data_IF_352274382562
#
_entry.id   IF_352274382562
#
_cell.length_a   1.000
_cell.length_b   1.000
_cell.length_c   1.000
_cell.angle_alpha   90.00
_cell.angle_beta   90.00
_cell.angle_gamma   90.00
#
_symmetry.space_group_name_H-M   'P 1'
#
loop_
_entity.id
_entity.type
_entity.pdbx_description
1 polymer ?
#
# COMPACT_ATOMS: atom_id res chain seq x y z
N UNK A 1 -5.47 30.19 12.07
CA UNK A 1 -4.28 29.56 12.42
C UNK A 1 -4.75 28.45 10.92
N UNK A 2 -3.75 27.68 10.79
CA UNK A 2 -4.13 26.79 9.68
C UNK A 2 -4.77 25.64 10.36
N UNK A 3 -5.25 25.38 11.17
CA UNK A 3 -6.28 24.29 11.93
C UNK A 3 -7.26 24.33 12.07
N UNK A 4 -8.33 25.87 11.17
CA UNK A 4 -9.38 26.03 11.10
C UNK A 4 -10.10 24.85 9.71
N UNK A 5 -10.75 23.75 9.90
CA UNK A 5 -11.03 23.08 8.52
C UNK A 5 -12.45 24.03 8.83
N UNK A 6 -13.39 24.28 7.12
CA UNK A 6 -14.03 24.73 6.86
C UNK A 6 -14.94 23.75 6.71
N UNK A 7 -14.62 22.87 5.78
CA UNK A 7 -15.28 21.58 5.18
C UNK A 7 -14.49 21.34 4.32
N UNK A 8 -14.85 19.90 3.91
CA UNK A 8 -14.26 19.32 2.53
C UNK A 8 -15.52 19.17 1.06
N UNK A 9 -15.02 19.27 -0.16
CA UNK A 9 -15.54 18.52 -1.06
C UNK A 9 -15.18 17.57 -1.98
N UNK A 10 -16.15 16.84 -2.57
CA UNK A 10 -15.87 15.97 -3.52
C UNK A 10 -15.01 16.55 -4.99
N UNK A 11 -14.36 15.87 -5.29
CA UNK A 11 -13.85 16.35 -7.09
C UNK A 11 -14.81 16.14 -8.06
N UNK A 12 -15.88 15.15 -7.94
CA UNK A 12 -16.85 15.18 -8.57
C UNK A 12 -18.06 16.03 -8.73
N UNK A 13 -18.14 16.79 -7.48
CA UNK A 13 -19.10 17.82 -7.48
C UNK A 13 -18.58 19.02 -7.47
N UNK A 14 -17.36 19.12 -7.92
CA UNK A 14 -16.65 20.45 -9.08
C UNK A 14 -16.98 20.08 -10.36
N UNK A 15 -16.92 18.79 -10.93
CA UNK A 15 -16.80 18.61 -11.99
C UNK A 15 -18.51 18.97 -12.76
N UNK A 16 -19.67 18.52 -11.66
CA UNK A 16 -20.72 18.70 -11.84
C UNK A 16 -21.67 20.69 -11.75
N UNK A 17 -20.80 21.44 -10.95
CA UNK A 17 -21.45 22.26 -10.66
C UNK A 17 -20.72 23.05 -10.93
N UNK A 18 -19.41 23.21 -11.94
CA UNK A 18 -18.20 24.26 -12.44
C UNK A 18 -18.83 24.16 -13.75
N UNK A 19 -19.27 24.78 -14.42
CA UNK A 19 -19.32 25.16 -16.34
C UNK A 19 -17.90 26.20 -16.26
N UNK A 20 -17.33 26.75 -15.31
CA UNK A 20 -16.27 27.10 -15.27
C UNK A 20 -14.97 27.15 -13.99
N UNK A 21 -14.40 25.67 -14.30
CA UNK A 21 -13.32 25.69 -13.47
C UNK A 21 -12.35 26.50 -13.03
N UNK A 22 -12.49 27.48 -13.35
CA UNK A 22 -11.45 28.94 -13.12
C UNK A 22 -12.36 29.56 -12.03
N UNK A 23 -13.48 29.57 -11.59
CA UNK A 23 -14.36 29.96 -10.55
C UNK A 23 -13.71 29.92 -9.13
N UNK A 24 -13.35 30.61 -8.67
CA UNK A 24 -13.29 30.33 -7.04
C UNK A 24 -14.04 29.38 -6.06
N UNK A 25 -13.38 28.66 -5.05
CA UNK A 25 -15.09 27.91 -4.33
C UNK A 25 -15.37 28.78 -3.11
N UNK A 26 -16.46 28.80 -3.00
CA UNK A 26 -17.15 29.23 -1.83
C UNK A 26 -17.76 28.54 -0.96
N UNK A 27 -18.14 29.08 0.03
CA UNK A 27 -18.24 28.16 1.22
C UNK A 27 -19.64 27.22 1.01
N UNK A 28 -20.64 27.31 0.22
CA UNK A 28 -21.63 26.93 -0.16
C UNK A 28 -21.32 26.04 -1.00
N UNK A 29 -19.85 25.70 -1.84
CA UNK A 29 -19.37 24.62 -2.58
C UNK A 29 -18.77 23.45 -0.99
N UNK A 30 -18.55 23.95 0.23
CA UNK A 30 -17.76 22.94 1.29
C UNK A 30 -19.42 22.18 1.65
N UNK A 31 -19.07 20.73 1.76
CA UNK A 31 -19.71 19.89 3.02
C UNK A 31 -19.34 20.12 4.24
N UNK A 32 -20.00 19.77 5.13
CA UNK A 32 -20.05 19.83 6.30
C UNK A 32 -18.78 18.59 7.09
N UNK A 33 -17.83 18.41 7.38
CA UNK A 33 -17.24 17.33 8.05
C UNK A 33 -16.89 16.91 9.58
N UNK A 34 -16.94 16.04 10.02
CA UNK A 34 -17.59 15.38 11.22
C UNK A 34 -16.20 16.04 12.06
N UNK A 35 -16.13 16.39 13.06
CA UNK A 35 -14.87 16.34 13.84
C UNK A 35 -14.98 15.09 15.24
N UNK A 36 -14.05 15.02 15.49
CA UNK A 36 -13.59 13.90 16.51
C UNK A 36 -12.51 13.94 17.50
N UNK A 37 -12.59 13.66 18.44
CA UNK A 37 -11.10 13.49 19.40
C UNK A 37 -10.07 12.48 19.21
N UNK A 38 -9.31 12.57 18.81
CA UNK A 38 -8.31 11.39 18.62
C UNK A 38 -8.19 10.30 19.83
N UNK A 39 -9.04 10.91 21.13
CA UNK A 39 -9.11 9.78 22.29
C UNK A 39 -10.32 9.01 22.18
N UNK A 40 -11.00 9.44 20.86
CA UNK A 40 -12.35 8.12 21.17
C UNK A 40 -11.87 6.80 20.16
N UNK A 41 -13.19 6.10 21.08
CA UNK A 41 -12.72 4.65 20.48
C UNK A 41 -12.96 4.64 18.37
N UNK A 42 -12.26 4.05 17.73
CA UNK A 42 -12.65 4.02 16.00
C UNK A 42 -13.52 3.49 15.86
N UNK A 43 -14.09 1.97 17.13
CA UNK A 43 -15.33 1.39 16.39
C UNK A 43 -16.30 2.11 16.73
N UNK A 44 -16.42 2.89 17.74
CA UNK A 44 -17.81 4.40 17.94
C UNK A 44 -17.74 5.01 16.87
N UNK A 45 -16.41 5.86 16.45
CA UNK A 45 -16.54 6.80 15.27
C UNK A 45 -16.89 6.16 13.95
N UNK A 46 -16.46 5.21 13.52
CA UNK A 46 -17.36 4.04 12.58
C UNK A 46 -19.10 3.82 12.26
N UNK A 47 -19.55 3.60 13.96
CA UNK A 47 -20.89 3.73 14.16
C UNK A 47 -21.55 5.37 13.97
N UNK A 48 -20.71 6.14 14.32
CA UNK A 48 -21.47 7.78 14.05
C UNK A 48 -21.20 8.13 12.88
N UNK A 49 -19.93 7.68 12.30
CA UNK A 49 -20.12 7.70 10.80
C UNK A 49 -20.96 7.09 9.63
N UNK A 50 -21.16 6.29 9.72
CA UNK A 50 -22.35 4.83 9.42
C UNK A 50 -23.63 5.76 9.30
N UNK A 51 -24.09 5.81 10.94
CA UNK A 51 -25.32 6.55 11.00
C UNK A 51 -25.54 7.89 10.62
N UNK A 52 -24.40 8.67 10.56
CA UNK A 52 -24.89 9.92 9.67
C UNK A 52 -24.82 9.68 8.09
N UNK A 53 -24.64 8.98 7.68
CA UNK A 53 -24.06 8.59 6.31
C UNK A 53 -22.60 9.73 5.62
N UNK A 54 -22.07 9.13 6.64
CA UNK A 54 -20.40 10.71 6.56
C UNK A 54 -19.45 9.30 6.34
N UNK A 55 -18.54 9.81 5.19
CA UNK A 55 -17.67 9.20 5.63
C UNK A 55 -16.07 9.17 5.72
N UNK A 56 -15.67 10.51 6.10
CA UNK A 56 -14.50 11.23 6.26
C UNK A 56 -14.65 12.18 7.52
N UNK A 57 -13.75 12.15 8.40
CA UNK A 57 -14.09 13.18 9.75
C UNK A 57 -12.23 13.60 9.88
N UNK A 58 -12.18 14.73 10.92
CA UNK A 58 -11.58 15.69 10.95
C UNK A 58 -10.74 15.09 12.54
N UNK A 59 -9.84 14.69 12.62
CA UNK A 59 -9.34 14.21 14.08
C UNK A 59 -8.55 15.32 14.68
N UNK A 60 -9.34 15.71 15.80
CA UNK A 60 -8.76 16.56 17.18
C UNK A 60 -7.60 16.67 18.05
N UNK A 61 -6.75 17.11 18.28
CA UNK A 61 -6.25 16.78 19.37
C UNK A 61 -6.55 17.49 20.52
N UNK A 62 -5.72 17.47 21.25
CA UNK A 62 -6.37 17.53 22.95
C UNK A 62 -6.67 19.66 23.19
N UNK A 63 -5.45 19.76 22.11
CA UNK A 63 -5.67 21.51 22.18
C UNK A 63 -6.25 22.03 21.58
N UNK A 64 -7.30 21.27 20.74
CA UNK A 64 -7.62 21.99 19.81
C UNK A 64 -7.48 21.96 18.32
N UNK A 65 -6.35 21.48 18.09
CA UNK A 65 -5.62 21.63 16.41
C UNK A 65 -5.94 20.24 15.72
N UNK A 66 -5.84 19.89 15.05
CA UNK A 66 -5.67 19.29 14.18
C UNK A 66 -4.96 18.42 13.78
N UNK A 67 -5.19 17.11 14.27
CA UNK A 67 -4.09 15.71 14.45
C UNK A 67 -4.37 15.11 13.25
N UNK A 68 -5.15 15.08 12.02
CA UNK A 68 -5.39 14.48 11.06
C UNK A 68 -6.46 14.34 10.32
N UNK A 69 -7.13 13.35 9.82
CA UNK A 69 -7.81 12.99 8.98
C UNK A 69 -8.44 11.70 9.09
N UNK A 70 -9.45 10.81 9.14
CA UNK A 70 -9.67 9.21 9.13
C UNK A 70 -10.98 9.36 8.25
N UNK A 71 -11.04 7.86 7.51
CA UNK A 71 -12.49 7.66 6.66
C UNK A 71 -12.77 6.37 6.73
N UNK A 72 -13.77 6.12 6.59
CA UNK A 72 -14.40 5.27 7.28
C UNK A 72 -13.72 3.18 6.35
N UNK A 73 -13.39 3.63 5.38
CA UNK A 73 -12.24 2.48 4.46
C UNK A 73 -10.88 2.19 5.23
N UNK A 74 -10.25 3.69 5.63
CA UNK A 74 -9.19 2.99 6.74
C UNK A 74 -9.41 2.50 8.24
N UNK A 75 -10.70 2.79 8.43
CA UNK A 75 -11.25 1.75 9.74
C UNK A 75 -11.71 0.34 9.50
N UNK A 76 -12.26 0.31 8.42
CA UNK A 76 -12.23 -0.72 8.12
C UNK A 76 -11.80 -1.74 7.73
N UNK A 77 -10.42 -1.37 6.99
CA UNK A 77 -9.21 -1.60 6.91
C UNK A 77 -7.93 -2.19 8.19
N UNK A 78 -8.58 -1.77 9.25
CA UNK A 78 -7.54 -1.83 10.65
C UNK A 78 -8.84 -2.71 10.99
N UNK A 79 -9.60 -2.71 10.93
CA UNK A 79 -10.24 -3.80 11.70
C UNK A 79 -10.62 -5.19 11.35
N UNK A 80 -10.20 -5.05 9.33
CA UNK A 80 -10.51 -6.36 8.95
C UNK A 80 -9.57 -7.29 8.53
N UNK A 81 -8.30 -6.30 8.22
CA UNK A 81 -7.36 -6.41 7.32
C UNK A 81 -7.85 -6.63 5.83
N UNK A 82 -6.75 -7.07 4.78
CA UNK A 82 -7.05 -7.91 4.03
C UNK A 82 -7.93 -8.62 3.80
N UNK A 83 -9.05 -9.17 3.79
CA UNK A 83 -10.13 -10.00 3.50
C UNK A 83 -9.89 -11.05 2.86
N UNK A 84 -8.94 -12.03 3.16
CA UNK A 84 -9.06 -13.46 2.65
C UNK A 84 -10.43 -14.10 2.40
N UNK A 85 -11.23 -14.33 1.50
CA UNK A 85 -12.39 -14.65 1.24
C UNK A 85 -12.06 -16.30 1.72
N UNK A 86 -13.03 -16.89 1.87
CA UNK A 86 -13.45 -18.33 2.25
C UNK A 86 -13.17 -18.97 0.72
N UNK A 87 -13.12 -18.11 -0.27
CA UNK A 87 -13.19 -18.59 -1.64
C UNK A 87 -11.87 -17.80 -2.53
N UNK A 88 -11.18 -17.00 -1.40
CA UNK A 88 -9.98 -17.03 -2.49
C UNK A 88 -9.15 -18.16 -2.90
N UNK A 89 -9.93 -19.01 -3.75
CA UNK A 89 -9.25 -20.57 -4.48
C UNK A 89 -8.12 -19.66 -5.32
N UNK A 90 -6.81 -20.28 -4.34
CA UNK A 90 -5.53 -20.53 -4.67
C UNK A 90 -4.81 -19.82 -5.66
N UNK A 91 -4.67 -18.52 -5.83
CA UNK A 91 -3.79 -17.58 -6.54
C UNK A 91 -2.40 -18.42 -5.13
N UNK A 92 -1.69 -19.51 -6.00
CA UNK A 92 -0.77 -19.87 -5.43
C UNK A 92 0.14 -18.23 -5.15
N UNK A 93 0.83 -18.40 -3.58
CA UNK A 93 1.66 -17.08 -3.40
C UNK A 93 2.99 -17.53 -4.43
N UNK A 94 3.11 -18.62 -4.46
CA UNK A 94 3.91 -18.81 -5.41
C UNK A 94 3.78 -19.98 -6.47
N UNK A 95 3.97 -19.51 -8.10
CA UNK A 95 4.45 -20.66 -9.13
C UNK A 95 5.25 -21.23 -9.48
N UNK A 96 5.24 -22.36 -10.19
CA UNK A 96 6.61 -23.22 -10.26
C UNK A 96 6.62 -23.07 -11.88
N UNK A 97 7.74 -22.29 -12.35
CA UNK A 97 7.99 -22.22 -13.87
C UNK A 97 8.52 -23.28 -14.35
N UNK A 98 8.29 -24.02 -15.61
CA UNK A 98 9.19 -24.59 -16.30
C UNK A 98 10.80 -24.72 -16.48
N UNK A 99 11.36 -23.45 -16.12
CA UNK A 99 12.50 -23.20 -16.32
C UNK A 99 13.12 -23.70 -14.85
N UNK A 100 12.31 -23.98 -13.79
CA UNK A 100 12.62 -24.23 -12.20
C UNK A 100 13.22 -22.68 -11.59
N UNK A 101 12.64 -21.63 -12.21
CA UNK A 101 12.03 -20.15 -11.01
C UNK A 101 10.57 -20.46 -10.57
N UNK A 102 10.61 -19.47 -9.89
CA UNK A 102 9.49 -19.63 -9.36
C UNK A 102 9.01 -17.50 -9.76
N UNK A 103 7.35 -17.82 -9.51
CA UNK A 103 6.59 -16.67 -9.99
C UNK A 103 6.37 -16.31 -8.72
N UNK A 104 6.60 -15.36 -7.87
CA UNK A 104 5.72 -15.12 -6.12
C UNK A 104 4.91 -13.88 -6.42
N UNK A 105 4.13 -13.81 -5.60
CA UNK A 105 2.97 -12.28 -5.15
C UNK A 105 4.06 -11.41 -4.47
N UNK A 106 4.12 -10.61 -4.91
CA UNK A 106 4.57 -9.27 -4.55
C UNK A 106 3.98 -9.09 -2.45
N UNK A 107 2.84 -9.58 -2.63
CA UNK A 107 2.25 -9.33 -1.27
C UNK A 107 2.29 -10.19 -0.77
N UNK A 108 3.49 -11.71 -0.75
CA UNK A 108 4.17 -12.17 0.13
C UNK A 108 4.78 -11.79 1.38
N UNK A 109 4.80 -12.45 2.77
CA UNK A 109 5.55 -11.75 4.02
C UNK A 109 6.49 -12.17 3.38
N UNK A 110 7.80 -11.26 4.09
CA UNK A 110 9.11 -11.79 4.50
C UNK A 110 9.39 -12.78 4.53
N UNK A 111 8.90 -13.13 5.83
CA UNK A 111 8.93 -14.51 6.89
C UNK A 111 8.41 -15.69 5.65
N UNK A 112 7.38 -15.61 5.02
CA UNK A 112 7.21 -17.22 4.59
C UNK A 112 7.89 -16.93 3.00
N UNK A 113 8.64 -16.16 2.16
CA UNK A 113 9.40 -15.84 1.22
C UNK A 113 10.83 -17.31 2.11
N UNK A 114 11.42 -16.19 2.82
CA UNK A 114 12.15 -17.01 4.09
C UNK A 114 12.29 -18.28 4.08
N UNK A 115 11.00 -18.99 4.66
CA UNK A 115 10.62 -20.57 4.75
C UNK A 115 10.32 -21.00 3.57
N UNK A 116 9.97 -20.35 2.31
CA UNK A 116 9.59 -20.79 1.16
C UNK A 116 10.90 -21.27 0.50
N UNK A 117 11.88 -20.27 0.42
CA UNK A 117 13.03 -20.21 -0.53
C UNK A 117 14.26 -20.86 0.14
N UNK A 118 14.26 -20.76 1.62
CA UNK A 118 15.26 -21.48 2.81
C UNK A 118 16.53 -20.05 2.63
N UNK A 119 16.18 -18.51 2.51
CA UNK A 119 16.84 -17.69 2.62
C UNK A 119 16.70 -16.54 4.10
N UNK A 120 17.40 -16.00 3.97
CA UNK A 120 17.27 -15.20 5.01
C UNK A 120 17.56 -13.31 5.06
N UNK A 121 16.15 -12.76 4.28
CA UNK A 121 15.90 -11.31 4.24
C UNK A 121 15.52 -10.30 5.73
N UNK A 122 16.44 -9.54 5.90
CA UNK A 122 16.12 -9.20 6.98
C UNK A 122 13.96 -8.50 7.06
N UNK A 123 14.17 -9.06 8.09
CA UNK A 123 12.55 -8.60 9.12
C UNK A 123 12.37 -7.41 9.31
N UNK A 124 13.25 -6.65 10.02
CA UNK A 124 12.98 -5.15 10.33
C UNK A 124 12.62 -4.46 9.88
N UNK A 125 12.00 -4.64 8.57
CA UNK A 125 12.12 -3.33 7.75
C UNK A 125 10.83 -3.60 6.78
N UNK A 126 10.44 -3.70 5.78
CA UNK A 126 8.90 -3.91 4.62
C UNK A 126 8.61 -5.43 5.58
N UNK A 127 7.13 -5.26 5.20
CA UNK A 127 6.80 -6.80 5.91
C UNK A 127 6.40 -7.61 4.80
N UNK A 128 6.41 -7.39 3.85
CA UNK A 128 6.26 -7.45 2.16
C UNK A 128 7.49 -7.64 1.54
N UNK A 129 7.31 -8.60 0.40
CA UNK A 129 8.16 -8.66 -0.54
C UNK A 129 8.39 -7.80 -1.25
N UNK A 130 7.37 -7.21 -1.86
CA UNK A 130 7.14 -6.17 -2.80
C UNK A 130 7.71 -5.06 -2.15
N UNK A 131 7.46 -4.62 -0.54
CA UNK A 131 8.09 -3.62 -0.09
C UNK A 131 9.71 -3.70 0.33
N UNK A 132 10.15 -4.94 0.77
CA UNK A 132 11.30 -5.23 0.85
C UNK A 132 11.98 -4.95 -0.78
N UNK A 133 11.73 -5.34 -1.94
CA UNK A 133 12.45 -5.37 -2.93
C UNK A 133 12.42 -3.41 -3.49
N UNK A 134 11.23 -2.97 -2.98
CA UNK A 134 11.12 -1.65 -3.65
C UNK A 134 12.66 -0.61 -2.49
N UNK A 135 12.67 -0.82 -1.63
CA UNK A 135 13.16 -0.46 0.09
C UNK A 135 14.76 -0.80 -1.21
N UNK A 136 15.29 -2.05 -1.67
CA UNK A 136 16.59 -2.53 -2.02
C UNK A 136 16.92 -1.67 -3.52
N UNK A 137 15.70 -1.42 -4.17
CA UNK A 137 15.85 -0.50 -5.57
C UNK A 137 16.19 0.92 -5.53
N UNK A 138 15.72 1.49 -4.12
CA UNK A 138 15.98 3.18 -3.95
C UNK A 138 14.74 3.63 -5.04
N UNK A 139 14.40 3.29 -5.74
CA UNK A 139 13.05 3.85 -6.51
C UNK A 139 11.87 2.92 -6.91
N UNK A 140 11.13 3.38 -7.62
CA UNK A 140 10.09 2.96 -8.27
C UNK A 140 11.00 2.01 -9.41
N UNK A 141 10.97 0.75 -9.31
CA UNK A 141 11.52 -0.36 -10.41
C UNK A 141 10.16 -0.62 -11.59
N UNK A 142 10.84 -0.41 -12.75
CA UNK A 142 10.31 -1.39 -13.96
C UNK A 142 10.55 -2.92 -14.03
N UNK A 143 9.33 -3.08 -15.08
CA UNK A 143 9.22 -4.56 -15.34
C UNK A 143 10.53 -5.05 -16.04
N UNK A 144 11.27 -5.91 -15.78
CA UNK A 144 12.38 -6.93 -16.30
C UNK A 144 13.46 -6.16 -15.24
N UNK A 145 13.74 -5.17 -14.25
CA UNK A 145 14.33 -4.83 -13.35
C UNK A 145 14.61 -6.12 -12.89
N UNK A 146 15.91 -6.39 -11.96
CA UNK A 146 16.44 -7.60 -10.77
C UNK A 146 17.05 -6.89 -10.22
N UNK A 147 17.24 -7.67 -8.71
CA UNK A 147 18.08 -7.43 -7.64
C UNK A 147 18.53 -8.62 -7.43
N UNK A 148 20.15 -8.94 -7.04
CA UNK A 148 20.54 -9.79 -6.67
C UNK A 148 20.67 -10.02 -5.08
N UNK A 149 20.09 -11.02 -4.16
CA UNK A 149 19.85 -11.38 -2.81
C UNK A 149 20.28 -12.79 -2.70
N UNK A 150 21.70 -12.56 -1.97
CA UNK A 150 22.22 -14.78 -1.80
C UNK A 150 22.72 -15.26 -3.00
N UNK A 151 21.79 -16.06 -3.15
CA UNK A 151 21.86 -16.92 -4.46
C UNK A 151 20.56 -16.67 -5.62
N UNK A 152 19.36 -15.67 -5.13
CA UNK A 152 18.67 -15.54 -6.01
C UNK A 152 18.45 -14.11 -6.69
N UNK A 153 18.03 -14.57 -7.77
CA UNK A 153 18.10 -13.08 -8.81
C UNK A 153 16.46 -12.61 -7.94
N UNK A 154 16.14 -11.74 -8.55
CA UNK A 154 14.67 -11.13 -7.85
C UNK A 154 14.61 -10.11 -8.59
N UNK A 155 13.66 -10.54 -10.38
CA UNK A 155 13.14 -10.00 -11.50
C UNK A 155 12.08 -9.74 -11.22
N UNK A 156 11.55 -8.14 -11.35
CA UNK A 156 10.47 -7.38 -11.21
C UNK A 156 9.64 -7.83 -12.71
N UNK A 157 8.47 -9.33 -12.70
CA UNK A 157 7.41 -9.21 -13.89
C UNK A 157 6.56 -8.42 -13.95
N UNK A 158 6.24 -7.68 -12.75
CA UNK A 158 5.03 -6.97 -12.83
C UNK A 158 4.91 -6.30 -12.01
N UNK A 159 4.52 -4.57 -12.58
CA UNK A 159 3.94 -3.47 -11.84
C UNK A 159 2.52 -2.72 -12.05
N UNK A 160 1.73 -2.66 -11.13
CA UNK A 160 0.44 -1.63 -11.43
C UNK A 160 0.51 -0.79 -10.67
N UNK A 161 0.55 0.64 -11.25
CA UNK A 161 0.41 1.85 -10.34
C UNK A 161 1.06 2.19 -9.35
N UNK A 162 2.64 1.15 -9.78
CA UNK A 162 3.58 1.84 -8.61
C UNK A 162 3.89 0.92 -7.97
N UNK A 163 2.73 -0.35 -7.79
CA UNK A 163 3.40 -1.45 -6.99
C UNK A 163 3.52 -2.84 -7.68
N UNK A 164 4.74 -3.21 -7.11
CA UNK A 164 5.39 -4.56 -7.82
C UNK A 164 4.24 -5.37 -6.91
N UNK A 165 3.37 -6.79 -7.98
CA UNK A 165 2.70 -7.17 -8.29
C UNK A 165 2.83 -8.68 -8.27
N UNK A 166 4.37 -8.60 -9.43
CA UNK A 166 4.39 -10.28 -9.57
C UNK A 166 6.34 -10.38 -9.58
N UNK A 167 6.97 -11.29 -8.85
CA UNK A 167 8.22 -11.00 -9.14
C UNK A 167 8.78 -12.32 -9.45
N UNK A 168 9.84 -12.90 -10.65
CA UNK A 168 10.39 -14.07 -10.73
C UNK A 168 11.63 -13.84 -9.86
N UNK A 169 11.64 -15.16 -9.18
CA UNK A 169 12.77 -15.82 -8.29
C UNK A 169 13.37 -16.61 -8.54
N UNK A 170 14.94 -16.59 -9.56
CA UNK A 170 15.58 -17.75 -9.86
C UNK A 170 16.68 -17.98 -9.01
N UNK A 171 17.18 -19.69 -8.91
CA UNK A 171 18.35 -19.89 -8.28
C UNK A 171 19.44 -19.88 -8.99
N UNK A 172 20.52 -19.14 -8.54
CA UNK A 172 21.28 -18.65 -9.65
C UNK A 172 22.60 -20.00 -10.12
N UNK A 173 23.49 -20.42 -10.14
CA UNK A 173 24.05 -21.28 -10.07
C UNK A 173 25.62 -20.12 -9.14
N UNK A 174 26.24 -21.00 -8.52
CA UNK A 174 27.46 -20.23 -7.93
C UNK A 174 28.63 -19.07 -8.72
N UNK A 175 28.80 -19.76 -10.21
CA UNK A 175 29.39 -19.44 -11.50
C UNK A 175 28.26 -18.30 -12.06
N UNK A 176 27.51 -17.81 -11.67
CA UNK A 176 26.35 -16.56 -12.25
C UNK A 176 26.07 -15.80 -11.42
N UNK A 177 25.89 -16.07 -10.10
CA UNK A 177 25.89 -15.36 -9.14
C UNK A 177 27.21 -14.01 -8.89
N UNK A 178 28.53 -14.73 -9.31
CA UNK A 178 29.16 -14.11 -9.34
C UNK A 178 29.71 -13.02 -10.48
N UNK A 179 29.25 -13.49 -11.26
CA UNK A 179 29.28 -12.26 -12.97
C UNK A 179 28.32 -11.21 -12.68
N UNK A 180 27.26 -11.44 -12.09
CA UNK A 180 26.14 -10.57 -11.66
C UNK A 180 26.38 -9.49 -10.73
N UNK A 181 26.95 -10.01 -9.32
CA UNK A 181 27.61 -8.82 -8.34
C UNK A 181 28.52 -8.64 -9.18
N UNK A 182 29.51 -8.76 -10.43
CA UNK A 182 30.64 -7.99 -10.95
C UNK A 182 29.86 -6.99 -11.97
N UNK A 183 28.67 -6.83 -12.53
CA UNK A 183 28.30 -6.35 -13.32
C UNK A 183 27.30 -5.02 -12.73
N UNK A 184 26.93 -5.30 -11.34
CA UNK A 184 26.35 -4.13 -10.74
C UNK A 184 27.62 -3.14 -9.86
N UNK A 185 28.18 -3.46 -9.76
CA UNK A 185 29.77 -2.65 -9.07
C UNK A 185 30.38 -1.79 -10.16
#
# INVERSE_FOLDING_TARGET
TIDEIKGFVYVKDLIVAFDDLDRPLEEDDLREVVMVPGTRKVGEILRDLQAQSRALAIVLDEYGGTDGLLTVEDILEELVGEINDEYDEDIAEVEHLEDGSILVDAKMIVEDVNETLDIDIPTDGPETLGGFLYDKFGHAPDVGESILVEDYRFAIEGVQRNRITWVKVERLSEGEAEQEKEQVA
#
